data_IF_085475701969
#
_entry.id   IF_085475701969
#
_cell.length_a   1.000
_cell.length_b   1.000
_cell.length_c   1.000
_cell.angle_alpha   90.00
_cell.angle_beta   90.00
_cell.angle_gamma   90.00
#
_symmetry.space_group_name_H-M   'P 1'
#
loop_
_entity.id
_entity.type
_entity.pdbx_description
1 polymer ?
#
# COMPACT_ATOMS: atom_id res chain seq x y z
N UNK A 1 49.70 -23.45 6.92
CA UNK A 1 50.51 -23.06 5.61
C UNK A 1 49.64 -23.29 4.36
N UNK A 2 48.71 -22.09 4.24
CA UNK A 2 48.67 -21.52 2.80
C UNK A 2 48.52 -22.25 1.33
N UNK A 3 47.06 -22.18 1.19
CA UNK A 3 46.94 -21.23 -0.11
C UNK A 3 46.77 -22.09 -1.17
N UNK A 4 45.89 -21.96 -2.74
CA UNK A 4 45.59 -20.32 -2.79
C UNK A 4 44.44 -21.00 -3.64
N UNK A 5 44.16 -19.72 -4.77
CA UNK A 5 43.50 -19.74 -6.01
C UNK A 5 42.43 -20.25 -6.85
N UNK A 6 41.46 -19.04 -6.85
CA UNK A 6 40.28 -18.80 -7.55
C UNK A 6 41.07 -18.78 -9.15
N UNK A 7 40.01 -19.10 -10.08
CA UNK A 7 40.00 -18.71 -11.31
C UNK A 7 39.59 -18.40 -12.22
N UNK A 8 37.99 -17.89 -12.52
CA UNK A 8 36.91 -17.15 -13.84
C UNK A 8 37.76 -18.34 -15.17
N UNK A 9 36.03 -18.43 -15.73
CA UNK A 9 35.85 -18.01 -16.99
C UNK A 9 34.54 -18.81 -17.27
N UNK A 10 33.24 -18.63 -17.24
CA UNK A 10 32.57 -17.14 -18.58
C UNK A 10 31.60 -17.46 -18.50
N UNK A 11 31.21 -16.15 -18.77
CA UNK A 11 29.77 -15.14 -19.20
C UNK A 11 29.55 -15.85 -20.46
N UNK A 12 28.54 -16.52 -20.85
CA UNK A 12 28.17 -16.71 -21.98
C UNK A 12 27.07 -15.69 -22.76
N UNK A 13 27.52 -14.38 -23.85
CA UNK A 13 26.45 -13.69 -23.76
C UNK A 13 25.43 -14.20 -24.69
N UNK A 14 24.45 -14.27 -24.43
CA UNK A 14 23.09 -13.98 -25.53
C UNK A 14 22.39 -12.92 -25.96
N UNK A 15 23.13 -12.72 -27.67
CA UNK A 15 22.94 -11.32 -27.91
C UNK A 15 21.03 -10.89 -28.45
N UNK A 16 20.81 -10.28 -28.78
CA UNK A 16 20.01 -9.64 -29.67
C UNK A 16 17.84 -10.12 -29.77
N UNK A 17 17.94 -11.58 -30.21
CA UNK A 17 16.15 -11.84 -30.32
C UNK A 17 15.81 -12.43 -29.74
N UNK A 18 16.23 -13.17 -28.51
CA UNK A 18 15.31 -13.92 -27.14
C UNK A 18 14.74 -13.24 -26.34
N UNK A 19 14.45 -12.09 -26.29
CA UNK A 19 13.65 -10.68 -25.60
C UNK A 19 12.13 -10.65 -26.46
N UNK A 20 12.29 -10.95 -27.87
CA UNK A 20 10.86 -10.64 -28.65
C UNK A 20 10.11 -11.66 -28.66
N UNK A 21 10.57 -13.07 -28.81
CA UNK A 21 9.47 -13.78 -28.37
C UNK A 21 8.89 -14.78 -27.04
N UNK A 22 10.07 -14.24 -26.01
CA UNK A 22 9.26 -14.37 -24.95
C UNK A 22 7.68 -13.09 -24.72
N UNK A 23 8.39 -11.86 -24.71
CA UNK A 23 6.93 -11.03 -25.30
C UNK A 23 5.84 -11.03 -26.33
N UNK A 24 6.18 -12.11 -27.03
CA UNK A 24 5.03 -12.32 -28.09
C UNK A 24 4.18 -13.24 -27.50
N UNK A 25 4.65 -13.90 -26.78
CA UNK A 25 3.87 -15.50 -25.73
C UNK A 25 2.82 -14.76 -24.79
N UNK A 26 3.68 -13.28 -24.19
CA UNK A 26 2.93 -12.70 -23.22
C UNK A 26 1.55 -12.06 -23.32
N UNK A 27 1.61 -11.33 -24.67
CA UNK A 27 0.55 -10.53 -25.20
C UNK A 27 -0.77 -11.41 -25.36
N UNK A 28 -0.84 -12.90 -24.87
CA UNK A 28 -2.13 -13.92 -25.22
C UNK A 28 -2.35 -13.84 -23.95
N UNK A 29 -2.16 -13.55 -23.02
CA UNK A 29 -2.34 -14.95 -21.79
C UNK A 29 -2.88 -13.07 -20.28
N UNK A 30 -2.74 -11.82 -21.27
CA UNK A 30 -3.47 -10.89 -20.13
C UNK A 30 -2.87 -10.75 -18.58
N UNK A 31 -1.75 -10.95 -18.54
CA UNK A 31 -1.11 -10.37 -17.25
C UNK A 31 -0.27 -9.52 -17.14
N UNK A 32 -0.39 -8.28 -16.52
CA UNK A 32 0.69 -7.59 -16.22
C UNK A 32 1.32 -7.31 -14.80
N UNK A 33 2.84 -8.23 -14.85
CA UNK A 33 3.93 -8.26 -14.26
C UNK A 33 5.13 -7.14 -14.32
N UNK A 34 4.73 -6.57 -13.02
CA UNK A 34 6.35 -5.82 -12.76
C UNK A 34 7.47 -6.06 -12.60
N UNK A 35 8.16 -6.11 -13.24
CA UNK A 35 9.64 -7.04 -12.84
C UNK A 35 10.87 -6.00 -12.10
N UNK A 36 10.73 -5.47 -10.90
CA UNK A 36 11.70 -4.54 -10.19
C UNK A 36 13.08 -5.42 -9.60
N UNK A 37 14.25 -5.41 -10.50
CA UNK A 37 15.82 -6.00 -9.91
C UNK A 37 15.81 -5.11 -8.82
N UNK A 38 16.59 -5.47 -7.89
CA UNK A 38 17.26 -4.53 -6.87
C UNK A 38 18.58 -5.15 -7.23
N UNK A 39 19.97 -4.15 -7.29
CA UNK A 39 20.88 -3.91 -6.87
C UNK A 39 21.73 -3.51 -5.55
N UNK A 40 22.25 -4.08 -5.24
CA UNK A 40 23.36 -3.97 -3.64
C UNK A 40 24.37 -3.51 -3.81
N UNK A 41 25.42 -1.72 -3.70
CA UNK A 41 26.37 -1.25 -4.00
C UNK A 41 26.83 -1.43 -2.64
N UNK A 42 27.94 -2.42 -2.13
CA UNK A 42 29.19 -2.23 -1.01
C UNK A 42 30.12 -1.87 -1.39
N UNK A 43 30.98 -0.32 -1.01
CA UNK A 43 32.15 -0.51 -1.20
C UNK A 43 32.75 1.07 -0.61
N UNK A 44 33.08 1.14 0.69
CA UNK A 44 34.33 2.15 0.81
C UNK A 44 35.44 3.00 0.14
N UNK A 45 35.33 4.46 0.19
CA UNK A 45 36.77 4.78 0.60
C UNK A 45 36.54 6.32 1.16
N UNK A 46 36.83 7.31 2.32
CA UNK A 46 36.74 8.13 2.91
C UNK A 46 38.47 8.03 3.05
N UNK A 47 38.89 9.25 2.23
CA UNK A 47 40.59 9.54 2.63
C UNK A 47 40.57 11.09 2.85
N UNK A 48 40.25 11.19 4.24
CA UNK A 48 41.14 12.47 5.42
C UNK A 48 42.78 12.47 4.44
N UNK A 49 42.69 14.03 3.76
CA UNK A 49 43.80 14.63 3.74
C UNK A 49 44.34 16.05 4.47
N UNK A 50 44.83 16.14 5.86
CA UNK A 50 45.27 17.13 6.60
C UNK A 50 46.39 17.14 5.47
N UNK A 51 46.79 18.43 5.60
CA UNK A 51 47.98 19.02 4.57
C UNK A 51 48.39 20.65 4.68
N UNK A 52 48.81 21.18 6.35
CA UNK A 52 49.40 22.17 6.07
C UNK A 52 49.16 23.76 5.91
N UNK A 53 48.44 25.11 6.91
CA UNK A 53 48.50 25.95 6.84
C UNK A 53 50.12 26.68 7.00
N UNK A 54 49.67 27.96 6.15
CA UNK A 54 51.11 28.88 6.23
C UNK A 54 50.63 29.99 6.86
N UNK A 55 50.91 30.96 8.19
CA UNK A 55 50.56 32.04 8.58
C UNK A 55 50.55 33.05 8.00
N UNK A 56 49.73 34.19 7.91
CA UNK A 56 50.18 35.25 7.30
C UNK A 56 49.10 36.14 6.72
N UNK A 57 48.00 36.74 6.95
CA UNK A 57 47.43 37.91 6.87
C UNK A 57 46.46 37.71 7.51
N UNK A 58 45.75 38.42 8.49
CA UNK A 58 44.34 39.43 9.59
C UNK A 58 43.92 39.93 7.83
N UNK A 59 42.23 38.78 7.88
CA UNK A 59 41.28 39.16 6.97
C UNK A 59 40.49 39.01 7.86
N UNK A 60 39.51 39.55 8.38
CA UNK A 60 38.24 39.66 9.08
C UNK A 60 37.28 38.67 7.97
N UNK A 61 37.38 37.56 8.30
CA UNK A 61 36.46 36.50 7.04
C UNK A 61 35.01 36.60 8.07
N UNK A 62 34.36 37.95 7.74
CA UNK A 62 33.06 37.52 8.22
C UNK A 62 32.22 36.56 7.19
N UNK A 63 31.91 35.87 7.67
CA UNK A 63 30.96 34.98 7.29
C UNK A 63 29.26 35.32 7.58
N UNK A 64 29.25 35.78 6.57
CA UNK A 64 27.82 36.33 6.42
C UNK A 64 27.26 34.87 5.58
N UNK A 65 26.38 33.89 6.58
CA UNK A 65 25.98 32.68 6.17
C UNK A 65 24.45 33.57 6.35
N UNK A 66 23.88 34.20 5.18
CA UNK A 66 22.76 33.98 4.55
C UNK A 66 22.14 32.62 4.71
N UNK A 67 21.46 32.45 5.69
CA UNK A 67 20.96 31.48 5.10
C UNK A 67 19.37 31.07 4.21
N UNK A 68 20.16 30.55 2.60
CA UNK A 68 19.04 30.54 2.06
C UNK A 68 17.89 29.70 2.46
N UNK A 69 16.89 30.02 2.80
CA UNK A 69 15.92 29.03 3.07
C UNK A 69 14.92 28.71 1.52
N UNK A 70 14.88 27.92 0.89
CA UNK A 70 14.73 27.77 -0.46
C UNK A 70 12.83 27.66 -0.23
N UNK A 71 12.13 28.41 -0.68
CA UNK A 71 10.43 28.98 -0.69
C UNK A 71 10.03 27.52 -0.42
N UNK A 72 9.55 26.72 0.05
CA UNK A 72 8.28 25.82 0.28
C UNK A 72 7.60 25.60 -0.99
N UNK A 73 7.23 27.25 -1.48
CA UNK A 73 6.13 27.14 -3.02
C UNK A 73 6.76 26.91 -4.06
N UNK A 74 8.27 26.89 -4.29
CA UNK A 74 8.99 26.80 -5.47
C UNK A 74 9.41 25.39 -5.51
N UNK A 75 9.63 24.57 -4.45
CA UNK A 75 9.68 23.56 -4.51
C UNK A 75 8.88 22.52 -4.52
N UNK A 76 7.64 23.19 -4.15
CA UNK A 76 6.70 22.04 -4.81
C UNK A 76 6.06 22.39 -6.28
N UNK A 77 6.32 23.32 -7.18
CA UNK A 77 6.25 23.70 -8.48
C UNK A 77 7.20 22.79 -9.38
N UNK A 78 9.02 22.62 -8.21
CA UNK A 78 9.65 21.56 -9.04
C UNK A 78 8.81 19.94 -9.12
N UNK A 79 8.46 19.99 -7.61
CA UNK A 79 8.15 18.71 -7.56
C UNK A 79 6.37 18.39 -8.51
N UNK A 80 5.78 19.27 -9.24
CA UNK A 80 4.74 19.30 -10.05
C UNK A 80 5.46 18.96 -11.86
N UNK A 81 6.01 19.48 -11.94
CA UNK A 81 6.92 19.73 -13.13
C UNK A 81 7.34 18.36 -13.40
N UNK A 82 7.92 17.32 -12.14
CA UNK A 82 8.47 16.18 -12.77
C UNK A 82 7.65 14.97 -12.39
N UNK A 83 6.33 15.35 -12.07
CA UNK A 83 5.51 14.38 -11.92
C UNK A 83 4.65 14.90 -12.51
N UNK A 84 3.98 16.14 -13.70
CA UNK A 84 3.39 16.47 -15.01
C UNK A 84 4.42 15.60 -16.17
N UNK A 85 5.62 15.49 -15.96
CA UNK A 85 6.37 15.07 -16.84
C UNK A 85 6.53 15.74 -18.28
N UNK A 86 5.78 17.29 -17.71
CA UNK A 86 6.36 18.42 -19.06
C UNK A 86 6.10 19.92 -18.12
N UNK A 87 6.74 21.15 -18.49
CA UNK A 87 6.41 22.22 -17.85
C UNK A 87 4.68 23.15 -18.26
N UNK A 88 4.59 22.43 -19.18
CA UNK A 88 3.22 23.09 -20.25
C UNK A 88 2.30 21.71 -19.06
N UNK A 89 2.18 20.71 -18.64
CA UNK A 89 1.31 20.13 -18.14
C UNK A 89 1.10 20.58 -16.60
N UNK A 90 2.53 20.94 -16.37
CA UNK A 90 2.66 21.51 -14.67
C UNK A 90 1.59 22.86 -14.62
N UNK A 91 1.95 23.60 -15.16
CA UNK A 91 1.38 25.39 -15.45
C UNK A 91 0.42 24.49 -15.93
N UNK A 92 -0.85 24.04 -16.56
CA UNK A 92 -2.27 24.00 -16.61
C UNK A 92 -2.63 22.94 -15.11
N UNK A 93 -1.69 22.34 -14.52
CA UNK A 93 -2.42 22.09 -13.03
C UNK A 93 -1.90 22.84 -11.60
N UNK A 94 -1.31 23.69 -11.92
CA UNK A 94 -1.17 24.92 -11.04
C UNK A 94 -1.70 25.52 -11.74
N UNK A 95 -2.77 25.79 -12.40
CA UNK A 95 -3.15 27.17 -13.02
C UNK A 95 -2.62 28.47 -13.13
N UNK A 96 -1.75 28.18 -13.88
CA UNK A 96 -0.41 29.60 -14.00
C UNK A 96 0.10 29.35 -14.95
N UNK A 97 1.32 30.47 -16.56
CA UNK A 97 1.86 30.40 -17.48
C UNK A 97 2.82 29.23 -17.39
N UNK A 98 3.18 29.19 -18.20
CA UNK A 98 4.42 28.23 -18.77
C UNK A 98 5.47 29.33 -18.30
N UNK A 99 5.25 30.59 -18.61
CA UNK A 99 6.38 31.73 -17.63
C UNK A 99 6.90 31.58 -16.83
N UNK A 100 5.69 31.67 -16.18
CA UNK A 100 5.72 31.61 -14.54
C UNK A 100 6.51 30.59 -13.78
N UNK A 101 6.29 29.42 -14.36
CA UNK A 101 6.81 27.95 -13.78
C UNK A 101 8.13 27.64 -14.67
N UNK A 102 8.52 27.98 -15.54
CA UNK A 102 9.93 28.03 -15.85
C UNK A 102 10.81 29.10 -15.10
N UNK A 103 10.13 30.62 -14.65
CA UNK A 103 10.54 31.14 -13.72
C UNK A 103 10.87 30.71 -12.52
N UNK A 104 10.14 30.41 -11.99
CA UNK A 104 10.30 29.83 -10.51
C UNK A 104 10.66 28.70 -10.24
N UNK A 105 11.35 27.80 -11.46
CA UNK A 105 12.10 27.05 -11.52
C UNK A 105 13.39 27.10 -11.83
N UNK A 106 13.90 28.42 -12.23
CA UNK A 106 15.00 28.83 -12.41
C UNK A 106 15.44 29.35 -11.06
N UNK A 107 14.52 30.10 -10.96
CA UNK A 107 14.63 30.84 -9.12
C UNK A 107 15.31 30.06 -7.89
N UNK A 108 14.29 28.67 -8.10
CA UNK A 108 14.92 27.29 -7.16
C UNK A 108 16.35 26.96 -7.40
N UNK A 109 16.32 26.97 -8.99
CA UNK A 109 17.84 26.11 -9.29
C UNK A 109 18.97 27.41 -8.53
N UNK A 110 18.55 28.65 -8.85
CA UNK A 110 19.20 29.62 -8.60
C UNK A 110 19.61 29.85 -7.16
N UNK A 111 18.55 29.87 -5.81
CA UNK A 111 18.71 29.54 -5.01
C UNK A 111 19.20 28.21 -4.15
N UNK A 112 19.79 27.15 -4.60
CA UNK A 112 20.05 25.91 -4.29
C UNK A 112 21.57 25.73 -4.82
N UNK A 113 22.04 26.94 -6.35
CA UNK A 113 22.92 26.93 -6.46
C UNK A 113 23.34 25.38 -7.52
N UNK A 114 22.16 24.70 -7.69
CA UNK A 114 22.47 23.65 -8.58
C UNK A 114 21.26 22.98 -9.50
N UNK A 115 21.85 22.58 -10.63
CA UNK A 115 21.10 22.49 -11.57
C UNK A 115 19.89 21.25 -11.04
N UNK A 116 18.19 20.88 -11.27
CA UNK A 116 17.34 20.26 -10.89
C UNK A 116 17.20 19.47 -11.93
N UNK A 117 16.67 19.99 -13.22
CA UNK A 117 16.38 19.92 -14.09
C UNK A 117 17.44 20.06 -15.67
N UNK A 118 17.57 18.58 -16.39
CA UNK A 118 18.15 18.70 -17.61
C UNK A 118 17.13 19.45 -18.49
N UNK A 119 16.97 20.43 -19.08
CA UNK A 119 16.28 21.38 -20.03
C UNK A 119 17.10 21.11 -21.56
N UNK A 120 15.93 19.60 -22.00
CA UNK A 120 15.85 18.86 -23.23
C UNK A 120 14.77 19.09 -23.75
N UNK A 121 14.86 20.38 -25.39
CA UNK A 121 13.46 20.09 -26.21
C UNK A 121 12.53 19.06 -26.26
N UNK A 122 12.78 17.99 -25.98
CA UNK A 122 11.87 16.75 -25.69
C UNK A 122 11.74 16.36 -24.86
N UNK A 123 12.70 16.34 -23.91
CA UNK A 123 12.19 15.54 -22.63
C UNK A 123 12.65 16.89 -21.44
N UNK A 124 12.08 16.90 -20.25
CA UNK A 124 12.40 16.99 -18.93
C UNK A 124 12.89 16.23 -18.21
N UNK A 125 14.24 15.86 -17.44
CA UNK A 125 14.74 14.43 -16.69
C UNK A 125 15.80 15.02 -15.62
N UNK A 126 15.22 14.50 -14.46
CA UNK A 126 15.66 15.12 -13.20
C UNK A 126 17.38 14.91 -13.23
N UNK A 127 18.30 15.92 -13.02
CA UNK A 127 19.74 15.60 -12.28
C UNK A 127 20.01 14.41 -11.07
N UNK A 128 21.04 14.13 -11.16
CA UNK A 128 20.91 13.38 -9.57
C UNK A 128 21.03 13.89 -8.19
N UNK A 129 21.21 15.58 -8.55
CA UNK A 129 20.40 16.31 -7.76
C UNK A 129 18.84 17.26 -7.18
N UNK A 130 18.37 16.85 -8.20
CA UNK A 130 17.18 16.89 -8.82
C UNK A 130 16.47 15.59 -8.02
N UNK A 131 16.79 14.31 -8.23
CA UNK A 131 16.49 12.81 -8.05
C UNK A 131 16.32 12.78 -6.25
N UNK A 132 17.46 13.66 -5.49
CA UNK A 132 17.99 13.83 -4.50
C UNK A 132 16.57 14.65 -3.40
N UNK A 133 16.62 15.66 -4.43
CA UNK A 133 15.56 16.94 -4.16
C UNK A 133 14.56 16.44 -3.83
N UNK A 134 13.72 15.86 -5.07
CA UNK A 134 12.20 15.09 -5.52
C UNK A 134 11.39 14.23 -4.38
N UNK A 135 12.63 13.60 -2.96
CA UNK A 135 12.26 13.02 -2.42
C UNK A 135 11.73 13.91 -1.27
N UNK A 136 13.19 15.01 -0.73
CA UNK A 136 13.02 16.06 0.34
C UNK A 136 11.37 16.61 -0.30
N UNK A 137 11.36 16.80 -1.49
CA UNK A 137 9.63 17.53 -1.63
C UNK A 137 8.79 16.77 -1.48
N UNK A 138 8.24 15.56 -1.65
CA UNK A 138 7.37 14.76 -1.76
C UNK A 138 7.05 14.57 0.21
N UNK A 139 8.60 14.76 0.91
CA UNK A 139 8.23 14.54 2.80
C UNK A 139 7.39 16.06 2.61
N UNK A 140 7.77 17.42 1.80
CA UNK A 140 7.60 18.49 2.08
C UNK A 140 6.24 18.60 2.16
N UNK A 141 5.49 17.90 0.62
CA UNK A 141 4.22 17.74 0.78
C UNK A 141 3.05 17.38 1.38
N UNK A 142 3.51 16.31 1.91
CA UNK A 142 2.52 15.92 3.16
C UNK A 142 3.11 16.75 4.69
N UNK A 143 4.08 17.21 4.82
CA UNK A 143 3.86 17.97 6.09
C UNK A 143 2.92 19.32 5.86
N UNK A 144 2.90 19.89 4.94
CA UNK A 144 2.00 20.91 4.56
C UNK A 144 0.65 20.73 4.64
N UNK A 145 0.56 19.37 3.97
CA UNK A 145 -0.85 18.87 3.97
C UNK A 145 -1.55 18.74 5.42
N UNK A 146 -0.65 17.84 5.97
CA UNK A 146 -0.89 17.90 7.76
C UNK A 146 -0.88 19.13 8.37
N UNK A 147 -0.17 20.14 8.29
CA UNK A 147 -0.24 21.35 8.39
C UNK A 147 -1.72 21.99 8.45
N UNK A 148 -1.55 21.58 7.41
CA UNK A 148 -2.88 23.01 6.87
C UNK A 148 -4.02 21.78 7.37
N UNK A 149 -4.04 20.86 7.56
CA UNK A 149 -4.99 19.39 8.55
C UNK A 149 -5.11 19.95 9.97
N UNK A 150 -4.25 19.74 10.40
CA UNK A 150 -3.90 20.84 11.53
C UNK A 150 -4.86 21.89 11.87
N UNK A 151 -4.54 23.27 10.96
CA UNK A 151 -5.02 24.28 11.11
C UNK A 151 -6.73 24.36 10.67
N UNK A 152 -7.03 23.54 9.29
CA UNK A 152 -8.46 23.26 9.23
C UNK A 152 -9.18 22.42 10.43
N UNK A 153 -8.79 22.17 11.13
CA UNK A 153 -9.23 21.58 12.40
C UNK A 153 -9.11 22.38 13.79
N UNK A 154 -9.12 24.01 12.72
CA UNK A 154 -9.17 25.11 13.99
C UNK A 154 -10.68 25.78 13.84
N UNK A 155 -11.24 25.46 12.62
CA UNK A 155 -11.93 26.54 11.94
C UNK A 155 -13.28 26.25 11.40
N UNK A 156 -13.55 24.28 11.10
CA UNK A 156 -15.12 23.66 10.91
C UNK A 156 -14.63 23.02 12.02
N UNK A 157 -15.72 23.08 13.16
CA UNK A 157 -15.96 21.88 13.68
C UNK A 157 -16.65 21.21 12.93
N UNK A 158 -15.80 19.77 12.60
CA UNK A 158 -16.14 18.65 11.98
C UNK A 158 -17.35 17.91 12.90
N UNK A 159 -18.84 18.59 12.65
CA UNK A 159 -19.63 18.34 13.18
C UNK A 159 -20.89 16.97 12.52
N UNK A 160 -21.97 16.14 13.18
CA UNK A 160 -22.99 15.95 12.79
C UNK A 160 -22.51 14.62 12.39
N UNK A 161 -23.60 13.47 11.70
CA UNK A 161 -23.53 12.10 11.15
C UNK A 161 -22.95 11.78 9.73
N UNK A 162 -22.18 10.67 10.17
CA UNK A 162 -21.44 10.08 9.25
C UNK A 162 -21.83 8.57 8.62
N UNK A 163 -22.49 8.10 7.57
CA UNK A 163 -23.10 7.02 7.92
C UNK A 163 -22.07 6.44 6.96
N UNK A 164 -21.48 4.69 7.86
CA UNK A 164 -20.37 3.78 7.07
C UNK A 164 -20.90 2.49 6.96
N UNK A 165 -20.47 2.35 5.95
CA UNK A 165 -21.05 0.34 5.39
C UNK A 165 -19.98 -0.61 5.75
N UNK A 166 -19.83 -1.21 6.65
CA UNK A 166 -18.96 -2.58 6.65
C UNK A 166 -19.16 -4.33 6.37
N UNK A 167 -18.29 -5.04 5.65
CA UNK A 167 -18.40 -6.44 6.11
C UNK A 167 -18.56 -6.63 7.63
N UNK A 168 -19.11 -7.74 8.10
CA UNK A 168 -18.93 -8.35 9.57
C UNK A 168 -17.61 -8.49 9.84
N UNK A 169 -16.83 -8.83 9.01
CA UNK A 169 -15.22 -9.55 10.01
C UNK A 169 -14.46 -8.11 10.10
N UNK A 170 -14.86 -7.19 9.03
CA UNK A 170 -13.94 -5.91 9.15
C UNK A 170 -14.67 -4.96 10.97
N UNK A 171 -16.08 -5.12 10.81
CA UNK A 171 -16.32 -4.55 11.73
C UNK A 171 -16.37 -5.33 13.23
N UNK A 172 -15.83 -6.58 13.17
CA UNK A 172 -15.53 -7.50 14.51
C UNK A 172 -13.82 -7.49 14.47
N UNK A 173 -13.04 -7.48 13.45
CA UNK A 173 -11.70 -7.12 14.01
C UNK A 173 -10.89 -5.84 13.88
N UNK A 174 -11.51 -4.77 13.47
CA UNK A 174 -11.15 -3.62 13.64
C UNK A 174 -12.03 -2.49 14.32
N UNK A 175 -13.32 -2.48 14.38
CA UNK A 175 -14.39 -1.49 14.22
C UNK A 175 -14.22 -0.77 15.70
N UNK A 176 -13.80 -1.73 16.85
CA UNK A 176 -13.90 -1.32 18.15
C UNK A 176 -12.93 -0.49 18.73
N UNK A 177 -11.66 -0.98 18.36
CA UNK A 177 -10.89 0.07 18.56
C UNK A 177 -10.18 1.71 17.91
N UNK A 178 -10.94 0.88 16.06
CA UNK A 178 -10.60 2.17 15.38
C UNK A 178 -11.67 3.34 15.43
N UNK A 179 -13.07 2.85 15.95
CA UNK A 179 -14.12 3.59 16.09
C UNK A 179 -13.98 4.81 17.77
N UNK A 180 -12.95 3.61 18.69
CA UNK A 180 -13.00 4.27 20.22
C UNK A 180 -12.32 5.64 19.54
N UNK A 181 -11.35 5.03 18.83
CA UNK A 181 -9.86 5.88 18.65
C UNK A 181 -10.25 7.14 17.28
N UNK A 182 -11.17 7.27 16.75
CA UNK A 182 -11.92 8.11 16.06
C UNK A 182 -12.97 9.43 17.06
N UNK A 183 -13.78 8.60 17.77
CA UNK A 183 -14.38 8.94 18.62
C UNK A 183 -13.38 9.78 19.74
N UNK A 184 -12.60 9.91 20.47
CA UNK A 184 -11.57 10.46 20.75
C UNK A 184 -11.12 11.67 20.63
N UNK A 185 -10.77 11.51 18.91
CA UNK A 185 -10.53 12.80 18.24
C UNK A 185 -11.21 13.66 17.52
N UNK A 186 -12.74 13.21 17.59
CA UNK A 186 -13.50 13.63 16.74
C UNK A 186 -15.00 13.62 17.24
N UNK A 187 -15.11 14.21 18.87
CA UNK A 187 -16.28 13.63 19.50
C UNK A 187 -17.79 14.48 18.90
N UNK A 188 -17.64 15.40 18.14
CA UNK A 188 -18.89 16.03 17.56
C UNK A 188 -19.44 15.18 16.42
N UNK A 189 -18.44 13.90 16.17
CA UNK A 189 -18.94 13.11 14.97
C UNK A 189 -19.58 12.43 15.46
N UNK A 190 -20.68 11.66 14.96
CA UNK A 190 -21.72 10.60 15.29
C UNK A 190 -21.41 9.52 13.79
N UNK A 191 -20.65 8.40 14.23
CA UNK A 191 -21.36 7.58 13.71
C UNK A 191 -22.01 6.60 13.20
N UNK A 192 -22.76 6.22 12.45
CA UNK A 192 -24.03 5.49 12.16
C UNK A 192 -23.11 4.32 10.97
N UNK A 193 -23.19 3.05 11.50
CA UNK A 193 -22.37 1.96 11.57
C UNK A 193 -23.58 0.60 10.98
N UNK A 194 -23.07 0.10 9.55
CA UNK A 194 -24.20 -0.26 8.97
C UNK A 194 -23.60 -1.36 8.88
N UNK A 195 -23.49 -3.00 9.21
CA UNK A 195 -22.92 -3.78 9.16
C UNK A 195 -23.55 -5.11 7.91
N UNK A 196 -22.73 -5.08 6.90
CA UNK A 196 -23.42 -5.43 5.70
C UNK A 196 -22.56 -5.47 4.76
N UNK A 197 -22.87 -7.03 3.68
CA UNK A 197 -22.05 -7.72 2.56
C UNK A 197 -23.03 -7.00 1.52
N UNK A 198 -24.12 -6.51 1.52
CA UNK A 198 -24.82 -6.00 0.18
C UNK A 198 -24.23 -4.87 -0.60
N UNK A 199 -24.09 -5.75 -1.63
CA UNK A 199 -23.42 -4.38 -2.75
C UNK A 199 -25.05 -3.78 -3.10
N UNK A 200 -24.69 -2.26 -2.35
CA UNK A 200 -25.95 -1.09 -2.52
C UNK A 200 -24.75 0.33 -3.46
N UNK A 201 -25.81 0.80 -3.86
CA UNK A 201 -25.50 1.82 -4.32
C UNK A 201 -25.16 2.67 -2.57
N UNK A 202 -24.29 3.36 -2.91
CA UNK A 202 -23.76 4.20 -1.90
C UNK A 202 -24.57 5.66 -1.36
N UNK A 203 -25.24 6.35 -2.55
CA UNK A 203 -25.34 7.66 -2.98
C UNK A 203 -27.32 7.14 -2.55
N UNK A 204 -27.89 6.30 -3.39
CA UNK A 204 -29.24 5.75 -2.92
C UNK A 204 -29.18 5.45 -1.88
N UNK A 205 -28.58 4.73 -1.07
CA UNK A 205 -28.82 4.05 0.25
C UNK A 205 -28.76 5.20 1.09
N UNK A 206 -27.66 6.62 1.12
CA UNK A 206 -27.62 7.70 2.34
C UNK A 206 -26.79 7.02 2.75
N UNK A 207 -25.73 6.54 2.31
CA UNK A 207 -24.38 6.06 2.71
C UNK A 207 -23.13 7.16 2.52
N UNK A 208 -22.54 7.44 3.20
CA UNK A 208 -21.40 8.35 2.80
C UNK A 208 -19.89 7.37 2.47
N UNK A 209 -19.88 6.03 2.85
CA UNK A 209 -18.70 5.89 3.25
C UNK A 209 -18.75 4.49 3.21
N UNK A 210 -18.09 3.90 2.57
CA UNK A 210 -18.52 1.98 2.86
C UNK A 210 -16.64 1.27 2.67
N UNK A 211 -16.79 0.18 3.73
CA UNK A 211 -14.99 -0.55 3.01
C UNK A 211 -15.53 -1.21 2.55
N UNK A 212 -15.02 -2.15 1.75
CA UNK A 212 -15.31 -3.47 0.72
C UNK A 212 -13.94 -3.98 0.17
N UNK A 213 -13.65 -5.20 0.04
CA UNK A 213 -13.34 -6.17 -0.71
C UNK A 213 -13.60 -6.42 -1.65
N UNK A 214 -13.31 -6.24 -2.95
CA UNK A 214 -13.55 -6.08 -4.04
C UNK A 214 -12.97 -6.17 -5.29
N UNK A 215 -12.93 -7.06 -6.25
CA UNK A 215 -11.86 -7.17 -7.37
C UNK A 215 -12.35 -6.32 -8.47
N UNK A 216 -13.82 -5.55 -8.80
CA UNK A 216 -13.87 -4.25 -9.44
C UNK A 216 -14.54 -3.46 -8.48
N UNK A 217 -14.33 -1.99 -8.85
CA UNK A 217 -14.98 -0.94 -8.31
C UNK A 217 -15.44 -0.19 -9.26
N UNK A 218 -17.04 0.26 -8.85
CA UNK A 218 -18.23 0.98 -9.26
C UNK A 218 -16.83 2.59 -9.77
N UNK A 219 -17.30 3.13 -10.91
CA UNK A 219 -16.36 3.73 -11.78
C UNK A 219 -16.78 5.56 -10.87
N UNK A 220 -18.06 5.50 -10.51
CA UNK A 220 -18.74 6.89 -9.96
C UNK A 220 -17.80 7.21 -8.47
N UNK A 221 -16.88 5.65 -7.61
CA UNK A 221 -16.49 6.41 -6.31
C UNK A 221 -15.35 6.02 -6.65
N UNK A 222 -14.96 7.18 -5.32
CA UNK A 222 -13.43 7.28 -4.89
C UNK A 222 -13.01 6.22 -4.51
N UNK A 223 -11.90 5.24 -4.46
CA UNK A 223 -11.63 4.51 -3.78
C UNK A 223 -9.87 4.40 -3.76
N UNK A 224 -9.61 4.36 -2.02
CA UNK A 224 -8.84 4.70 -1.30
C UNK A 224 -8.13 3.05 -0.91
N UNK A 225 -6.95 2.76 -1.34
CA UNK A 225 -7.16 1.21 -1.11
C UNK A 225 -5.95 1.37 0.64
N UNK A 226 -6.90 0.71 1.64
CA UNK A 226 -6.06 0.74 3.13
C UNK A 226 -5.33 -0.74 3.26
N UNK A 227 -5.54 -1.49 2.86
CA UNK A 227 -4.77 -2.78 3.14
C UNK A 227 -4.73 -3.77 1.77
N UNK A 228 -3.37 -4.42 1.72
CA UNK A 228 -4.22 -5.90 1.32
C UNK A 228 -3.84 -7.06 2.03
N UNK A 229 -5.08 -7.65 1.89
CA UNK A 229 -5.10 -9.25 2.71
C UNK A 229 -4.84 -10.60 1.87
N UNK A 230 -4.66 -11.63 2.72
CA UNK A 230 -4.54 -12.48 1.84
C UNK A 230 -5.55 -14.10 2.60
N UNK A 231 -5.76 -14.81 2.21
CA UNK A 231 -6.84 -16.10 2.56
C UNK A 231 -5.43 -17.29 3.53
N UNK A 232 -5.93 -17.44 4.91
CA UNK A 232 -5.44 -18.67 4.99
C UNK A 232 -6.10 -19.68 5.06
N UNK A 233 -5.91 -20.48 4.90
CA UNK A 233 -6.26 -22.07 5.13
C UNK A 233 -6.10 -22.47 6.36
N UNK A 234 -7.58 -22.60 7.15
CA UNK A 234 -7.16 -23.15 8.74
C UNK A 234 -8.02 -23.83 9.12
N UNK A 235 -7.77 -25.02 10.41
CA UNK A 235 -8.64 -25.86 10.43
C UNK A 235 -8.34 -25.94 12.41
N UNK A 236 -8.77 -26.52 13.09
CA UNK A 236 -8.66 -26.63 14.75
C UNK A 236 -7.85 -27.70 14.83
N UNK A 237 -6.91 -27.31 16.08
CA UNK A 237 -6.19 -28.67 16.38
C UNK A 237 -6.48 -30.07 16.50
N UNK A 238 -7.52 -30.06 17.29
CA UNK A 238 -8.72 -31.37 17.09
C UNK A 238 -8.82 -32.05 15.94
N UNK A 239 -9.10 -31.27 15.29
CA UNK A 239 -9.72 -31.80 13.65
C UNK A 239 -8.39 -32.30 13.20
N UNK A 240 -7.10 -31.73 13.27
CA UNK A 240 -5.51 -32.26 12.82
C UNK A 240 -5.57 -33.16 13.91
N UNK A 241 -5.65 -33.41 15.21
CA UNK A 241 -4.78 -34.38 15.75
C UNK A 241 -5.84 -36.12 14.99
N UNK A 242 -6.89 -35.79 14.80
CA UNK A 242 -7.47 -36.71 14.34
C UNK A 242 -7.14 -37.47 13.12
N UNK A 243 -6.99 -36.76 11.99
CA UNK A 243 -6.93 -36.50 10.37
C UNK A 243 -5.26 -36.27 9.83
N UNK A 244 -4.66 -35.73 10.80
CA UNK A 244 -3.20 -35.42 10.67
C UNK A 244 -3.60 -34.06 9.36
N UNK A 245 -2.60 -33.02 8.81
CA UNK A 245 -2.51 -31.82 8.51
C UNK A 245 -2.19 -32.16 6.86
N UNK A 246 -2.80 -31.82 6.46
CA UNK A 246 -2.81 -31.55 4.69
C UNK A 246 -1.43 -31.07 4.11
N UNK A 247 -0.75 -31.74 3.40
CA UNK A 247 0.50 -31.26 2.97
C UNK A 247 -0.02 -30.52 1.47
N UNK A 248 -1.32 -31.17 0.74
CA UNK A 248 -0.89 -30.84 -0.76
C UNK A 248 -2.14 -30.05 -0.93
N UNK A 249 -2.29 -29.12 -1.69
CA UNK A 249 -4.18 -28.43 -1.60
C UNK A 249 -5.30 -29.32 -2.48
N UNK A 250 -4.81 -30.70 -2.95
CA UNK A 250 -5.90 -31.62 -3.70
C UNK A 250 -6.16 -32.44 -2.79
N UNK A 251 -5.67 -32.22 -1.38
CA UNK A 251 -6.59 -33.04 -0.56
C UNK A 251 -7.52 -32.44 -0.17
N UNK A 252 -7.69 -30.94 0.20
CA UNK A 252 -8.98 -30.75 0.55
C UNK A 252 -10.46 -31.54 -0.63
N UNK A 253 -10.42 -31.69 -1.51
CA UNK A 253 -10.93 -32.44 -2.25
C UNK A 253 -11.61 -33.54 -1.24
N UNK A 254 -11.16 -34.08 -0.37
CA UNK A 254 -11.98 -35.45 0.44
C UNK A 254 -11.61 -34.82 1.91
N UNK A 255 -11.46 -33.58 2.01
CA UNK A 255 -11.48 -33.65 3.62
C UNK A 255 -13.06 -32.56 3.77
N UNK A 256 -13.51 -32.43 5.03
CA UNK A 256 -14.83 -31.52 5.36
C UNK A 256 -14.39 -30.20 5.15
N UNK A 257 -15.23 -29.37 4.03
CA UNK A 257 -14.28 -28.05 4.57
C UNK A 257 -15.82 -27.28 4.87
N UNK A 258 -15.64 -26.51 5.03
CA UNK A 258 -16.66 -25.05 5.35
C UNK A 258 -16.61 -23.93 4.72
N UNK A 259 -17.40 -23.70 3.51
CA UNK A 259 -16.88 -22.76 2.20
C UNK A 259 -17.80 -21.37 2.19
N UNK A 260 -16.65 -20.10 1.87
CA UNK A 260 -17.30 -19.07 2.20
C UNK A 260 -18.67 -18.81 0.79
N UNK A 261 -19.76 -18.20 0.05
CA UNK A 261 -20.51 -18.43 -0.35
C UNK A 261 -19.72 -17.11 -1.27
N UNK A 262 -18.96 -16.27 -1.19
CA UNK A 262 -18.07 -15.73 -2.36
C UNK A 262 -17.39 -15.97 -3.43
N UNK A 263 -17.01 -17.31 -3.16
CA UNK A 263 -15.88 -18.16 -4.23
C UNK A 263 -16.92 -18.35 -5.40
N UNK A 264 -16.46 -18.03 -6.57
CA UNK A 264 -17.01 -17.43 -7.75
C UNK A 264 -17.21 -18.42 -8.98
N UNK A 265 -17.11 -19.67 -8.33
CA UNK A 265 -17.25 -20.97 -9.26
C UNK A 265 -17.48 -22.01 -8.24
N UNK A 266 -17.85 -21.99 -7.48
CA UNK A 266 -18.30 -23.11 -6.38
C UNK A 266 -17.38 -24.07 -5.52
N UNK A 267 -17.21 -24.00 -4.57
CA UNK A 267 -16.00 -23.95 -3.62
C UNK A 267 -14.58 -24.52 -4.21
N UNK A 268 -14.17 -23.78 -5.43
CA UNK A 268 -13.31 -23.72 -6.16
C UNK A 268 -11.90 -22.92 -5.14
N UNK A 269 -10.87 -23.33 -4.52
CA UNK A 269 -9.53 -22.94 -4.10
C UNK A 269 -8.55 -22.62 -5.12
N UNK A 270 -8.14 -21.66 -4.96
CA UNK A 270 -6.42 -21.01 -5.74
C UNK A 270 -5.80 -20.98 -4.80
N UNK A 271 -4.75 -21.90 -5.34
CA UNK A 271 -3.55 -21.28 -4.65
C UNK A 271 -2.06 -21.63 -5.61
N UNK A 272 -0.98 -21.38 -4.78
CA UNK A 272 0.48 -20.76 -5.50
C UNK A 272 1.78 -21.16 -4.95
N UNK A 273 2.17 -22.24 -5.51
CA UNK A 273 4.10 -22.50 -4.36
C UNK A 273 4.36 -22.52 -5.88
N UNK A 274 5.70 -21.70 -5.96
CA UNK A 274 6.70 -21.57 -6.35
C UNK A 274 6.15 -21.54 -8.26
N UNK A 275 5.45 -20.25 -8.13
CA UNK A 275 5.21 -20.25 -10.08
C UNK A 275 3.84 -21.63 -10.41
N UNK A 276 3.74 -22.15 -9.31
CA UNK A 276 2.83 -23.10 -10.27
C UNK A 276 1.35 -23.08 -8.95
N UNK A 277 0.61 -23.04 -10.10
CA UNK A 277 -0.92 -22.58 -9.91
C UNK A 277 -1.78 -24.18 -9.54
N UNK A 278 -2.27 -24.17 -8.62
CA UNK A 278 -3.23 -25.21 -8.59
C UNK A 278 -5.10 -24.85 -7.70
N UNK A 279 -5.83 -25.08 -8.81
CA UNK A 279 -7.06 -24.62 -8.43
C UNK A 279 -7.71 -26.32 -7.65
N UNK A 280 -8.61 -26.03 -6.55
CA UNK A 280 -8.98 -27.13 -6.24
C UNK A 280 -10.43 -27.11 -5.77
N UNK A 281 -11.49 -27.88 -6.40
CA UNK A 281 -12.67 -27.96 -6.23
C UNK A 281 -13.06 -29.20 -4.67
N UNK A 282 -12.90 -28.40 -3.66
CA UNK A 282 -13.03 -28.59 -2.34
C UNK A 282 -14.16 -29.46 -1.73
N UNK A 283 -14.51 -30.28 -1.05
CA UNK A 283 -15.38 -31.11 -0.47
C UNK A 283 -15.96 -30.12 0.71
N UNK A 284 -17.29 -29.93 0.99
CA UNK A 284 -18.09 -29.19 1.55
C UNK A 284 -19.05 -29.65 1.62
N UNK A 285 -19.44 -29.73 2.84
CA UNK A 285 -20.57 -30.26 3.56
C UNK A 285 -21.55 -28.74 3.86
N UNK A 286 -21.04 -27.53 4.35
CA UNK A 286 -21.80 -26.22 4.42
C UNK A 286 -20.62 -24.90 3.25
N UNK A 287 -21.97 -24.06 2.59
CA UNK A 287 -21.68 -23.01 2.18
C UNK A 287 -22.45 -22.07 2.97
N UNK A 288 -21.91 -21.28 3.74
CA UNK A 288 -22.65 -19.95 4.08
C UNK A 288 -21.94 -18.53 3.60
N UNK A 289 -22.50 -17.65 3.68
CA UNK A 289 -21.88 -15.87 3.19
C UNK A 289 -21.55 -15.70 4.40
N UNK A 290 -21.06 -15.81 5.19
CA UNK A 290 -20.35 -14.99 6.35
C UNK A 290 -19.42 -15.95 6.86
N UNK A 291 -18.01 -15.28 7.27
CA UNK A 291 -16.89 -15.57 7.70
C UNK A 291 -16.61 -15.61 9.16
N UNK A 292 -17.57 -15.07 9.85
CA UNK A 292 -17.32 -15.56 11.44
C UNK A 292 -17.90 -16.69 11.75
N UNK A 293 -19.32 -17.00 10.87
CA UNK A 293 -19.62 -18.32 11.13
C UNK A 293 -19.26 -19.60 10.88
N UNK A 294 -17.88 -19.20 9.24
CA UNK A 294 -17.27 -20.40 8.96
C UNK A 294 -15.70 -20.59 9.92
N UNK A 295 -15.26 -19.62 10.84
CA UNK A 295 -14.22 -19.02 11.43
C UNK A 295 -14.94 -20.10 12.87
N UNK A 296 -16.58 -20.00 13.35
CA UNK A 296 -16.58 -20.33 14.57
C UNK A 296 -16.59 -22.07 14.35
N UNK A 297 -17.59 -22.36 13.40
CA UNK A 297 -17.36 -23.73 12.32
C UNK A 297 -15.70 -24.20 12.77
N UNK A 298 -15.24 -24.16 11.89
CA UNK A 298 -13.29 -24.42 12.10
C UNK A 298 -13.49 -24.94 13.46
N UNK A 299 -13.22 -23.64 14.11
CA UNK A 299 -13.01 -23.40 15.56
C UNK A 299 -13.55 -24.96 16.53
N UNK A 300 -14.69 -25.38 15.98
CA UNK A 300 -15.01 -26.25 16.66
C UNK A 300 -15.33 -27.43 16.29
N UNK A 301 -14.36 -27.30 15.00
CA UNK A 301 -13.62 -29.09 14.66
C UNK A 301 -14.44 -29.26 12.98
N UNK A 302 -15.63 -28.60 12.53
CA UNK A 302 -16.15 -28.97 11.86
C UNK A 302 -15.71 -28.97 10.36
N UNK A 303 -14.76 -28.52 10.20
CA UNK A 303 -13.44 -28.97 8.32
C UNK A 303 -12.63 -27.63 8.88
N UNK A 304 -12.03 -27.89 7.61
CA UNK A 304 -11.15 -26.51 6.99
C UNK A 304 -12.03 -25.37 6.38
N UNK A 305 -11.57 -24.16 7.13
CA UNK A 305 -12.04 -23.09 6.33
C UNK A 305 -10.78 -22.31 5.55
N UNK A 306 -11.64 -21.29 4.58
CA UNK A 306 -10.47 -20.44 3.84
C UNK A 306 -10.84 -19.07 4.33
N UNK A 307 -10.56 -18.33 5.26
CA UNK A 307 -10.61 -17.38 5.99
C UNK A 307 -9.60 -16.46 5.47
N UNK A 308 -9.73 -14.69 5.51
CA UNK A 308 -8.99 -13.48 5.46
C UNK A 308 -7.94 -13.65 6.62
N UNK A 309 -6.60 -13.58 6.52
CA UNK A 309 -5.56 -13.76 7.30
C UNK A 309 -6.23 -12.45 8.71
N UNK A 310 -6.26 -11.54 8.49
CA UNK A 310 -6.58 -10.68 9.64
C UNK A 310 -7.97 -11.19 10.67
N UNK A 311 -9.11 -12.02 9.38
CA UNK A 311 -10.06 -12.74 10.54
C UNK A 311 -9.35 -13.65 11.46
N UNK A 312 -8.73 -14.58 11.16
CA UNK A 312 -8.16 -16.08 11.06
C UNK A 312 -6.85 -15.39 12.11
N UNK A 313 -6.39 -14.47 12.13
CA UNK A 313 -4.76 -13.75 13.15
C UNK A 313 -5.27 -14.40 14.37
N UNK A 314 -6.27 -13.60 15.30
CA UNK A 314 -6.06 -13.59 16.63
C UNK A 314 -6.75 -15.39 16.91
N UNK A 315 -6.99 -16.07 16.59
CA UNK A 315 -7.42 -17.56 16.65
C UNK A 315 -6.63 -18.67 16.26
N UNK A 316 -5.48 -17.95 15.06
CA UNK A 316 -4.91 -18.72 14.77
C UNK A 316 -3.53 -18.76 16.54
N UNK A 317 -2.99 -16.97 17.17
CA UNK A 317 -2.15 -16.79 17.97
C UNK A 317 -2.78 -17.51 19.32
N UNK A 318 -4.01 -17.79 19.39
CA UNK A 318 -4.64 -18.04 20.92
C UNK A 318 -4.48 -19.78 20.96
N UNK A 319 -4.33 -20.21 19.70
CA UNK A 319 -4.26 -21.44 19.68
C UNK A 319 -5.61 -22.61 18.57
N UNK A 320 -6.58 -21.67 19.19
CA UNK A 320 -7.61 -21.88 18.44
C UNK A 320 -8.33 -22.97 17.29
N UNK A 321 -7.15 -21.95 16.16
CA UNK A 321 -7.02 -22.68 14.82
C UNK A 321 -5.81 -22.93 14.63
N UNK A 322 -5.13 -23.43 13.73
CA UNK A 322 -3.87 -23.62 13.11
C UNK A 322 -3.79 -23.63 11.63
N UNK A 323 -3.21 -23.08 10.92
CA UNK A 323 -2.96 -22.48 9.53
C UNK A 323 -2.59 -23.67 8.82
N UNK A 324 -2.90 -24.46 8.18
CA UNK A 324 -2.27 -25.57 6.97
C UNK A 324 -2.10 -24.90 5.72
N UNK A 325 -1.44 -25.80 5.15
CA UNK A 325 -0.93 -25.34 3.55
C UNK A 325 -0.16 -24.31 3.55
N UNK A 326 1.20 -24.17 4.51
CA UNK A 326 1.17 -22.54 4.72
C UNK A 326 2.50 -22.29 3.68
N UNK A 327 3.11 -22.94 3.30
CA UNK A 327 3.56 -23.13 2.20
C UNK A 327 3.30 -22.61 0.66
N UNK A 328 1.73 -22.95 0.53
CA UNK A 328 0.48 -22.68 -0.44
C UNK A 328 0.36 -20.98 0.10
N UNK A 329 0.40 -19.93 -1.21
CA UNK A 329 -0.09 -19.13 -1.48
C UNK A 329 -1.80 -19.22 -1.62
N UNK A 330 -2.30 -18.12 -1.20
CA UNK A 330 -4.13 -17.69 -2.19
C UNK A 330 -3.78 -16.43 -2.35
N UNK A 331 -4.36 -16.15 -3.55
CA UNK A 331 -4.39 -14.68 -4.60
C UNK A 331 -5.00 -13.51 -3.13
N UNK A 332 -3.94 -12.69 -3.12
CA UNK A 332 -3.77 -11.57 -2.45
C UNK A 332 -5.45 -11.30 -2.64
N UNK A 333 -5.93 -9.81 -2.31
CA UNK A 333 -6.98 -9.09 -2.69
C UNK A 333 -6.91 -7.38 -1.81
N UNK A 334 -7.09 -6.68 -2.03
CA UNK A 334 -7.36 -5.53 -1.73
C UNK A 334 -8.31 -5.37 -1.27
N UNK A 335 -8.47 -4.28 0.20
CA UNK A 335 -9.64 -4.19 0.93
C UNK A 335 -9.65 -1.81 0.37
N UNK A 336 -10.82 -1.86 0.25
CA UNK A 336 -10.59 -0.05 -0.03
C UNK A 336 -11.63 0.59 0.88
N UNK A 337 -11.70 1.63 1.05
CA UNK A 337 -12.21 2.89 1.64
C UNK A 337 -13.01 3.73 0.22
N UNK A 338 -14.12 3.18 -0.23
CA UNK A 338 -15.01 3.43 -0.67
C UNK A 338 -15.86 4.76 -0.48
N UNK A 339 -16.25 6.05 -1.37
CA UNK A 339 -16.84 7.05 -1.04
C UNK A 339 -17.63 7.68 -2.45
N UNK A 340 -18.28 8.51 -2.66
CA UNK A 340 -19.09 9.03 -3.48
C UNK A 340 -17.82 10.39 -3.67
N UNK A 341 -17.57 10.70 -5.21
CA UNK A 341 -16.61 12.44 -5.52
C UNK A 341 -17.57 13.28 -5.23
N UNK A 342 -17.56 14.12 -3.67
CA UNK A 342 -18.13 14.94 -3.85
C UNK A 342 -16.76 16.32 -3.72
N UNK A 343 -17.03 17.23 -4.37
CA UNK A 343 -15.76 18.74 -4.40
C UNK A 343 -17.00 19.69 -3.81
N UNK A 344 -16.06 20.40 -2.78
CA UNK A 344 -15.72 19.99 -1.74
C UNK A 344 -16.62 18.70 -0.59
N UNK A 345 -15.57 17.84 -0.42
CA UNK A 345 -15.98 16.68 0.89
C UNK A 345 -16.40 17.37 1.90
N UNK A 346 -17.82 17.55 2.21
CA UNK A 346 -17.87 17.48 3.79
C UNK A 346 -16.67 17.20 5.13
N UNK A 347 -16.73 18.12 5.79
CA UNK A 347 -15.81 18.11 6.78
C UNK A 347 -15.95 16.97 7.62
N UNK A 348 -16.92 16.55 8.61
CA UNK A 348 -17.42 15.10 9.24
C UNK A 348 -16.70 14.30 7.94
N UNK A 349 -17.19 13.53 6.40
CA UNK A 349 -16.57 13.04 6.19
C UNK A 349 -15.54 12.95 5.66
N UNK A 350 -14.58 13.82 5.43
CA UNK A 350 -13.12 14.33 5.34
C UNK A 350 -11.91 13.77 6.36
N UNK A 351 -13.26 14.23 7.43
CA UNK A 351 -12.00 13.76 9.08
C UNK A 351 -12.06 12.26 9.18
N UNK A 352 -13.59 11.33 8.89
CA UNK A 352 -13.29 10.20 8.84
C UNK A 352 -12.37 9.28 7.85
N UNK A 353 -12.52 9.99 6.93
CA UNK A 353 -11.50 9.76 5.59
C UNK A 353 -10.35 9.49 5.97
N UNK A 354 -9.65 10.59 6.03
CA UNK A 354 -8.28 10.93 6.58
C UNK A 354 -7.62 10.10 8.22
N UNK A 355 -8.59 10.09 9.05
CA UNK A 355 -8.52 9.30 10.14
C UNK A 355 -8.33 7.76 9.63
N UNK A 356 -9.39 7.08 9.16
CA UNK A 356 -9.13 5.66 8.71
C UNK A 356 -8.07 5.16 8.35
N UNK A 357 -7.38 5.70 7.31
CA UNK A 357 -6.61 5.67 6.22
C UNK A 357 -5.08 5.98 6.77
N UNK A 358 -4.94 6.88 8.01
CA UNK A 358 -3.88 7.57 8.43
C UNK A 358 -3.89 6.31 9.66
N UNK A 359 -4.73 5.48 10.02
CA UNK A 359 -5.19 4.68 10.99
C UNK A 359 -4.34 2.59 10.17
N UNK A 360 -4.40 3.25 8.66
CA UNK A 360 -4.06 1.79 8.37
C UNK A 360 -2.33 1.74 7.49
N UNK A 361 -1.83 3.46 7.49
CA UNK A 361 -0.92 3.71 7.44
C UNK A 361 -0.20 4.10 7.86
N UNK A 362 -0.19 4.06 9.22
CA UNK A 362 0.69 4.29 10.52
C UNK A 362 0.73 2.75 11.28
N UNK A 363 -0.13 2.29 11.41
CA UNK A 363 0.28 0.84 11.71
C UNK A 363 -0.09 -0.66 10.69
N UNK A 364 1.51 -0.96 10.60
CA UNK A 364 1.65 -2.17 9.68
C UNK A 364 0.50 -2.79 10.05
N UNK A 365 -0.09 -3.60 8.69
CA UNK A 365 -0.98 -4.73 9.02
C UNK A 365 -0.20 -5.99 9.64
N UNK A 366 0.76 -6.07 8.98
CA UNK A 366 1.41 -7.06 10.11
C UNK A 366 1.78 -6.72 11.26
N UNK A 367 1.31 -6.07 11.98
CA UNK A 367 1.29 -6.21 13.54
C UNK A 367 -0.39 -6.08 13.89
N UNK A 368 -1.00 -5.73 12.99
CA UNK A 368 -2.43 -5.72 13.47
C UNK A 368 -3.15 -7.47 12.81
N UNK A 369 -2.18 -7.97 12.17
CA UNK A 369 -2.71 -8.93 10.90
C UNK A 369 -1.94 -10.40 12.07
N UNK A 370 -1.30 -9.74 13.21
CA UNK A 370 -0.57 -10.93 13.86
C UNK A 370 0.69 -11.20 12.72
N UNK A 371 1.64 -11.10 12.54
CA UNK A 371 2.91 -11.38 11.99
C UNK A 371 3.22 -13.00 12.66
N UNK A 372 2.50 -13.98 11.96
CA UNK A 372 3.31 -15.32 11.87
C UNK A 372 4.18 -15.45 10.38
N UNK A 373 5.28 -15.04 10.85
CA UNK A 373 6.52 -15.27 10.08
C UNK A 373 7.42 -16.78 10.83
N UNK A 374 7.75 -17.38 10.16
CA UNK A 374 8.00 -18.83 10.25
C UNK A 374 8.59 -19.63 11.25
#
# INVERSE_FOLDING_TARGET
MAAGDDQFVAAGQFGGDGAADVAAAAYQQNLHIVFLVLFECRSRQLRCVHGLEKPGKRGSIGINMETIEPSSELALVFLEVVEAGSITAAAARLATSKSQVSKQLSRLEAQLGVQLLYRSTRRLTPTEAGRAYLDYCRRLRVLLRESTAALRGLNEEAAGTVRLTVPQMFASVFGAELLLAFHQQYPAITVELDISLAERDLEESGFDLAIRSAPALPPHLVARCLFFTRDWVVASPALLAGRGEPREPGALARLPCVVHASYHRGARWLFERAGRVEEVEVSHWLQASDYSLNRQLAEAGAGFARLPDFAAAAAVRDGRLQRVLADWNTPSHPVYLLYPKKTPQPAKTRALIDFIAGWFDGSAPEQLVGAGRP
#
